data_IF_828060342925
#
_entry.id   IF_828060342925
#
_cell.length_a   1.000
_cell.length_b   1.000
_cell.length_c   1.000
_cell.angle_alpha   90.00
_cell.angle_beta   90.00
_cell.angle_gamma   90.00
#
_symmetry.space_group_name_H-M   'P 1'
#
loop_
_entity.id
_entity.type
_entity.pdbx_description
1 polymer ?
2 non-polymer ?
3 non-polymer ?
4 non-polymer ?
5 non-polymer ?
6 water ?
#
# COMPACT_ATOMS: atom_id res chain seq x y z
N UNK A 12 -16.67 15.92 -22.41
CA UNK A 12 -16.78 15.04 -23.57
C UNK A 12 -16.74 13.57 -23.17
N UNK A 13 -17.25 12.72 -24.04
CA UNK A 13 -17.22 11.27 -23.87
C UNK A 13 -16.10 10.72 -24.74
N UNK A 14 -15.07 10.13 -24.12
CA UNK A 14 -13.95 9.58 -24.87
C UNK A 14 -14.03 8.05 -24.99
N UNK A 15 -13.39 7.51 -26.03
CA UNK A 15 -13.14 6.06 -26.10
C UNK A 15 -11.69 5.69 -25.76
N UNK A 16 -10.74 6.60 -26.00
CA UNK A 16 -9.32 6.40 -25.72
C UNK A 16 -8.82 7.50 -24.80
N UNK A 17 -7.90 7.16 -23.89
CA UNK A 17 -7.27 8.16 -23.03
C UNK A 17 -5.92 7.60 -22.59
N UNK A 18 -4.83 8.13 -23.13
CA UNK A 18 -3.53 7.53 -22.89
C UNK A 18 -3.56 6.09 -23.35
N UNK A 19 -3.22 5.14 -22.47
CA UNK A 19 -3.26 3.75 -22.88
C UNK A 19 -4.51 3.02 -22.39
N UNK A 20 -5.51 3.75 -21.90
CA UNK A 20 -6.79 3.13 -21.55
C UNK A 20 -7.73 3.15 -22.76
N UNK A 21 -8.54 2.09 -22.90
CA UNK A 21 -9.53 1.95 -23.98
C UNK A 21 -10.84 1.45 -23.35
N UNK A 22 -11.97 2.10 -23.70
CA UNK A 22 -13.26 1.61 -23.27
C UNK A 22 -13.45 0.14 -23.69
N UNK A 23 -14.01 -0.66 -22.75
CA UNK A 23 -14.31 -2.09 -22.80
C UNK A 23 -13.19 -2.95 -22.20
N UNK A 24 -12.03 -2.38 -21.86
CA UNK A 24 -10.97 -3.17 -21.26
C UNK A 24 -11.34 -3.62 -19.84
N UNK A 25 -10.74 -4.74 -19.42
CA UNK A 25 -10.84 -5.21 -18.04
C UNK A 25 -9.93 -4.38 -17.15
N UNK A 26 -10.36 -4.11 -15.92
CA UNK A 26 -9.49 -3.39 -14.98
C UNK A 26 -9.84 -3.81 -13.57
N UNK A 27 -9.25 -3.11 -12.61
CA UNK A 27 -9.61 -3.19 -11.20
C UNK A 27 -10.07 -1.80 -10.75
N UNK A 28 -11.10 -1.75 -9.90
CA UNK A 28 -11.56 -0.49 -9.35
C UNK A 28 -11.72 -0.54 -7.85
N UNK A 29 -11.61 0.65 -7.23
CA UNK A 29 -11.77 0.74 -5.76
C UNK A 29 -13.25 0.86 -5.38
N UNK A 30 -13.76 -0.09 -4.56
CA UNK A 30 -15.12 0.03 -4.01
C UNK A 30 -15.12 0.87 -2.73
N UNK A 31 -16.33 1.22 -2.28
CA UNK A 31 -16.46 2.05 -1.10
C UNK A 31 -15.98 1.35 0.17
N UNK A 32 -15.86 0.02 0.13
CA UNK A 32 -15.25 -0.74 1.21
C UNK A 32 -13.76 -0.51 1.31
N UNK A 33 -13.17 0.17 0.33
CA UNK A 33 -11.72 0.43 0.17
C UNK A 33 -10.93 -0.82 -0.24
N UNK A 34 -11.60 -1.91 -0.63
CA UNK A 34 -10.95 -3.04 -1.29
C UNK A 34 -11.22 -2.94 -2.81
N UNK A 35 -10.38 -3.63 -3.59
CA UNK A 35 -10.33 -3.47 -5.03
C UNK A 35 -10.80 -4.74 -5.73
N UNK A 36 -11.53 -4.59 -6.86
CA UNK A 36 -12.31 -5.67 -7.44
C UNK A 36 -12.34 -5.57 -8.95
N UNK A 37 -12.54 -6.71 -9.60
CA UNK A 37 -12.54 -6.77 -11.06
C UNK A 37 -13.78 -6.15 -11.71
N UNK A 38 -13.57 -5.51 -12.85
CA UNK A 38 -14.68 -4.97 -13.59
C UNK A 38 -14.28 -4.57 -15.00
N UNK A 39 -15.17 -3.84 -15.65
CA UNK A 39 -15.01 -3.40 -17.03
C UNK A 39 -15.09 -1.88 -17.11
N UNK A 40 -14.16 -1.26 -17.86
CA UNK A 40 -14.23 0.19 -18.12
C UNK A 40 -15.30 0.46 -19.18
N UNK A 41 -16.43 1.09 -18.79
CA UNK A 41 -17.52 1.28 -19.76
C UNK A 41 -17.65 2.71 -20.30
N UNK A 42 -16.91 3.69 -19.75
CA UNK A 42 -17.00 5.07 -20.22
C UNK A 42 -15.83 5.89 -19.70
N UNK A 43 -15.40 6.88 -20.48
CA UNK A 43 -14.40 7.84 -20.03
C UNK A 43 -14.98 9.24 -20.25
N UNK A 44 -15.02 10.07 -19.20
CA UNK A 44 -15.70 11.35 -19.26
C UNK A 44 -14.72 12.50 -18.92
N UNK A 45 -14.81 13.62 -19.65
CA UNK A 45 -14.00 14.79 -19.34
C UNK A 45 -14.85 15.98 -18.93
N UNK A 46 -14.30 16.80 -18.03
CA UNK A 46 -14.83 18.14 -17.78
C UNK A 46 -13.70 19.12 -17.55
N UNK A 47 -13.30 19.82 -18.61
CA UNK A 47 -12.17 20.71 -18.53
C UNK A 47 -10.89 19.91 -18.45
N UNK A 48 -10.09 20.13 -17.40
CA UNK A 48 -8.88 19.33 -17.23
C UNK A 48 -9.09 18.02 -16.48
N UNK A 49 -10.27 17.81 -15.86
CA UNK A 49 -10.52 16.60 -15.11
C UNK A 49 -11.04 15.44 -15.95
N UNK A 50 -10.87 14.23 -15.41
CA UNK A 50 -11.22 13.00 -16.11
C UNK A 50 -11.88 12.04 -15.12
N UNK A 51 -12.94 11.35 -15.54
CA UNK A 51 -13.54 10.30 -14.72
C UNK A 51 -13.73 9.03 -15.52
N UNK A 52 -13.82 7.91 -14.80
CA UNK A 52 -13.77 6.58 -15.42
C UNK A 52 -14.91 5.74 -14.89
N UNK A 53 -15.85 5.35 -15.74
CA UNK A 53 -17.03 4.60 -15.28
C UNK A 53 -16.74 3.11 -15.34
N UNK A 54 -16.92 2.42 -14.21
CA UNK A 54 -16.55 1.03 -14.08
C UNK A 54 -17.80 0.23 -13.71
N UNK A 55 -18.07 -0.82 -14.47
CA UNK A 55 -19.10 -1.80 -14.10
C UNK A 55 -18.44 -3.02 -13.46
N UNK A 56 -18.75 -3.27 -12.18
CA UNK A 56 -18.10 -4.37 -11.48
C UNK A 56 -18.75 -5.70 -11.85
N UNK A 57 -17.99 -6.80 -11.69
CA UNK A 57 -18.47 -8.11 -12.12
C UNK A 57 -19.66 -8.58 -11.29
N UNK A 58 -19.63 -8.35 -9.99
CA UNK A 58 -20.63 -8.90 -9.10
C UNK A 58 -21.33 -7.77 -8.36
N UNK A 59 -21.76 -6.76 -9.11
CA UNK A 59 -22.22 -5.52 -8.49
C UNK A 59 -22.72 -4.53 -9.53
N UNK A 60 -22.80 -3.28 -9.13
CA UNK A 60 -23.22 -2.21 -9.99
C UNK A 60 -22.05 -1.43 -10.52
N UNK A 61 -22.21 -0.11 -10.61
CA UNK A 61 -21.29 0.80 -11.26
C UNK A 61 -20.77 1.82 -10.25
N UNK A 62 -19.62 2.41 -10.57
CA UNK A 62 -19.13 3.59 -9.89
C UNK A 62 -18.46 4.47 -10.93
N UNK A 63 -18.51 5.77 -10.70
CA UNK A 63 -17.74 6.74 -11.47
C UNK A 63 -16.53 7.16 -10.64
N UNK A 64 -15.34 6.84 -11.12
CA UNK A 64 -14.10 6.88 -10.35
C UNK A 64 -13.05 7.85 -10.92
N UNK A 65 -12.26 8.46 -10.04
CA UNK A 65 -11.09 9.19 -10.51
C UNK A 65 -10.00 8.21 -10.96
N UNK A 66 -9.00 8.73 -11.69
CA UNK A 66 -8.00 7.85 -12.29
C UNK A 66 -7.02 7.18 -11.31
N UNK A 67 -6.88 7.72 -10.11
CA UNK A 67 -6.08 7.08 -9.08
C UNK A 67 -6.87 6.01 -8.31
N UNK A 68 -8.14 5.82 -8.64
CA UNK A 68 -8.95 4.77 -8.03
C UNK A 68 -9.27 3.61 -9.01
N UNK A 69 -8.49 3.48 -10.07
CA UNK A 69 -8.54 2.32 -10.95
C UNK A 69 -7.10 1.80 -11.10
N UNK A 70 -6.96 0.51 -11.42
CA UNK A 70 -5.64 -0.13 -11.60
C UNK A 70 -5.67 -1.12 -12.76
N UNK A 71 -4.51 -1.32 -13.39
CA UNK A 71 -4.41 -2.31 -14.45
C UNK A 71 -4.53 -3.74 -13.90
N UNK A 72 -5.17 -4.64 -14.66
CA UNK A 72 -5.27 -6.03 -14.24
C UNK A 72 -4.12 -6.88 -14.78
N UNK A 73 -2.89 -6.40 -14.61
CA UNK A 73 -1.68 -7.17 -14.91
C UNK A 73 -0.61 -6.79 -13.90
N UNK A 74 0.43 -7.59 -13.85
CA UNK A 74 1.53 -7.30 -12.95
C UNK A 74 2.58 -6.46 -13.70
N UNK A 75 3.12 -5.44 -13.07
CA UNK A 75 4.02 -4.52 -13.78
C UNK A 75 5.42 -5.08 -13.91
N UNK A 76 6.13 -4.77 -14.98
CA UNK A 76 7.54 -5.14 -15.08
C UNK A 76 8.35 -4.40 -14.03
N UNK A 77 9.44 -5.03 -13.57
CA UNK A 77 10.16 -4.48 -12.43
C UNK A 77 10.79 -3.12 -12.74
N UNK A 78 11.17 -2.87 -14.00
CA UNK A 78 11.83 -1.59 -14.26
C UNK A 78 10.88 -0.41 -14.22
N UNK A 79 9.57 -0.64 -14.03
CA UNK A 79 8.59 0.43 -14.04
C UNK A 79 8.10 0.76 -12.64
N UNK A 80 8.66 0.12 -11.60
CA UNK A 80 8.31 0.37 -10.22
C UNK A 80 9.48 1.03 -9.51
N UNK A 81 9.18 2.04 -8.68
CA UNK A 81 10.16 2.79 -7.93
C UNK A 81 9.74 2.83 -6.47
N UNK A 82 10.67 3.24 -5.60
CA UNK A 82 10.24 3.66 -4.28
C UNK A 82 9.28 4.83 -4.47
N UNK A 83 8.10 4.71 -3.88
CA UNK A 83 7.05 5.69 -4.06
C UNK A 83 5.97 5.32 -5.06
N UNK A 84 6.12 4.25 -5.85
CA UNK A 84 5.09 3.88 -6.82
C UNK A 84 3.79 3.54 -6.09
N UNK A 85 2.69 3.92 -6.73
CA UNK A 85 1.34 3.68 -6.18
C UNK A 85 0.76 2.40 -6.75
N UNK A 86 0.39 1.46 -5.85
CA UNK A 86 0.05 0.08 -6.26
C UNK A 86 -1.13 -0.43 -5.44
N UNK A 87 -1.70 -1.53 -5.93
CA UNK A 87 -2.63 -2.42 -5.23
C UNK A 87 -1.92 -3.75 -4.99
N UNK A 88 -1.98 -4.26 -3.75
CA UNK A 88 -1.30 -5.51 -3.42
C UNK A 88 -2.21 -6.44 -2.61
N UNK A 89 -1.85 -7.73 -2.66
CA UNK A 89 -2.47 -8.73 -1.78
C UNK A 89 -2.21 -8.39 -0.31
N UNK A 90 -3.30 -8.44 0.47
CA UNK A 90 -3.38 -7.98 1.85
C UNK A 90 -4.03 -9.10 2.65
N UNK A 91 -3.36 -9.54 3.72
CA UNK A 91 -3.81 -10.66 4.54
C UNK A 91 -4.59 -10.15 5.74
N UNK A 92 -5.82 -10.64 5.90
CA UNK A 92 -6.76 -10.17 6.94
C UNK A 92 -7.34 -11.42 7.61
N UNK A 93 -6.74 -11.83 8.73
CA UNK A 93 -7.14 -13.10 9.32
C UNK A 93 -6.86 -14.24 8.36
N UNK A 94 -7.88 -15.06 8.10
CA UNK A 94 -7.77 -16.11 7.11
C UNK A 94 -8.29 -15.68 5.74
N UNK A 95 -8.60 -14.40 5.55
CA UNK A 95 -9.02 -13.87 4.26
C UNK A 95 -7.93 -13.01 3.63
N UNK A 96 -8.04 -12.82 2.31
CA UNK A 96 -7.10 -11.98 1.57
C UNK A 96 -7.87 -11.03 0.67
N UNK A 97 -7.37 -9.79 0.55
CA UNK A 97 -8.02 -8.76 -0.23
C UNK A 97 -6.97 -8.14 -1.13
N UNK A 98 -7.43 -7.27 -2.01
CA UNK A 98 -6.58 -6.31 -2.72
C UNK A 98 -6.77 -4.93 -2.10
N UNK A 99 -5.67 -4.29 -1.69
CA UNK A 99 -5.67 -3.06 -0.93
C UNK A 99 -4.55 -2.16 -1.45
N UNK A 100 -4.81 -0.85 -1.41
CA UNK A 100 -3.83 0.11 -1.94
C UNK A 100 -2.65 0.38 -1.00
N UNK A 101 -1.50 0.69 -1.60
CA UNK A 101 -0.26 0.92 -0.88
C UNK A 101 0.78 1.68 -1.70
N UNK A 102 1.97 1.80 -1.13
CA UNK A 102 3.15 2.45 -1.76
C UNK A 102 4.36 1.51 -1.72
N UNK A 103 5.12 1.41 -2.82
CA UNK A 103 6.33 0.60 -2.78
C UNK A 103 7.38 1.26 -1.90
N UNK A 104 7.89 0.53 -0.88
CA UNK A 104 8.94 1.04 -0.01
C UNK A 104 10.34 0.46 -0.29
N UNK A 105 10.42 -0.73 -0.90
CA UNK A 105 11.69 -1.35 -1.33
C UNK A 105 11.41 -2.16 -2.59
N UNK A 106 12.33 -2.13 -3.56
CA UNK A 106 12.31 -3.03 -4.70
C UNK A 106 13.22 -4.23 -4.44
N UNK A 107 13.12 -5.30 -5.26
CA UNK A 107 13.83 -6.55 -4.94
C UNK A 107 15.34 -6.38 -4.89
N UNK A 108 15.96 -6.98 -3.87
CA UNK A 108 17.41 -6.90 -3.71
C UNK A 108 17.87 -8.05 -2.81
N UNK A 109 19.18 -8.17 -2.63
CA UNK A 109 19.73 -9.36 -1.98
C UNK A 109 19.36 -9.40 -0.51
N UNK A 110 19.38 -8.25 0.17
CA UNK A 110 19.07 -8.25 1.59
C UNK A 110 17.62 -8.61 1.89
N UNK A 111 16.69 -8.41 0.93
CA UNK A 111 15.28 -8.71 1.18
C UNK A 111 14.79 -9.94 0.43
N UNK A 112 15.72 -10.78 -0.05
CA UNK A 112 15.41 -12.01 -0.79
C UNK A 112 14.48 -11.74 -1.97
N UNK A 113 14.77 -10.65 -2.68
CA UNK A 113 14.16 -10.35 -3.98
C UNK A 113 12.64 -10.21 -3.92
N UNK A 114 12.16 -9.44 -2.94
CA UNK A 114 10.75 -9.13 -2.72
C UNK A 114 10.50 -7.62 -2.80
N UNK A 115 9.22 -7.22 -2.90
CA UNK A 115 8.83 -5.82 -2.77
C UNK A 115 8.27 -5.59 -1.36
N UNK A 116 8.71 -4.50 -0.72
CA UNK A 116 8.11 -4.08 0.56
C UNK A 116 7.00 -3.08 0.29
N UNK A 117 5.82 -3.31 0.89
CA UNK A 117 4.65 -2.47 0.66
C UNK A 117 4.24 -1.81 1.97
N UNK A 118 4.03 -0.48 1.94
CA UNK A 118 3.37 0.27 3.02
C UNK A 118 1.89 0.52 2.62
N UNK A 119 0.96 -0.07 3.35
CA UNK A 119 -0.45 0.02 2.95
C UNK A 119 -1.06 1.28 3.51
N UNK A 120 -2.20 1.68 2.93
CA UNK A 120 -2.82 2.97 3.24
C UNK A 120 -3.24 3.06 4.69
N UNK A 121 -3.48 1.92 5.33
CA UNK A 121 -3.95 1.94 6.71
C UNK A 121 -2.83 1.77 7.74
N UNK A 122 -1.57 1.69 7.30
CA UNK A 122 -0.45 1.55 8.20
C UNK A 122 0.15 0.17 8.33
N UNK A 123 -0.41 -0.86 7.71
CA UNK A 123 0.27 -2.15 7.80
C UNK A 123 1.36 -2.25 6.74
N UNK A 124 2.30 -3.18 6.95
CA UNK A 124 3.44 -3.41 6.03
C UNK A 124 3.66 -4.90 5.77
N UNK A 125 4.08 -5.25 4.53
CA UNK A 125 4.36 -6.64 4.22
C UNK A 125 5.26 -6.73 3.00
N UNK A 126 5.97 -7.85 2.91
CA UNK A 126 6.73 -8.21 1.68
C UNK A 126 5.82 -9.04 0.78
N UNK A 127 5.81 -8.73 -0.53
CA UNK A 127 5.01 -9.45 -1.52
C UNK A 127 5.90 -9.75 -2.73
N UNK A 128 5.40 -10.60 -3.62
CA UNK A 128 6.10 -10.89 -4.86
C UNK A 128 5.50 -10.07 -6.00
N UNK A 129 6.25 -10.02 -7.13
CA UNK A 129 5.76 -9.30 -8.31
C UNK A 129 4.37 -9.76 -8.72
N UNK A 130 4.06 -11.05 -8.54
CA UNK A 130 2.78 -11.62 -8.93
C UNK A 130 1.64 -11.22 -8.00
N UNK A 131 1.93 -10.47 -6.95
CA UNK A 131 0.92 -10.05 -5.98
C UNK A 131 0.64 -8.55 -6.04
N UNK A 132 1.14 -7.86 -7.11
CA UNK A 132 1.09 -6.41 -7.23
C UNK A 132 0.43 -6.00 -8.54
N UNK A 133 -0.29 -4.87 -8.50
CA UNK A 133 -0.92 -4.24 -9.69
C UNK A 133 -0.70 -2.73 -9.66
N UNK A 134 -0.40 -2.10 -10.81
CA UNK A 134 -0.13 -0.65 -10.78
C UNK A 134 -1.38 0.20 -10.97
N UNK A 135 -1.49 1.26 -10.15
CA UNK A 135 -2.63 2.16 -10.29
C UNK A 135 -2.48 3.00 -11.57
N UNK A 136 -3.61 3.28 -12.24
CA UNK A 136 -3.54 3.79 -13.63
C UNK A 136 -3.02 5.22 -13.70
N UNK A 137 -3.58 6.13 -12.92
CA UNK A 137 -3.23 7.55 -13.02
C UNK A 137 -2.88 8.08 -11.62
N UNK A 138 -1.68 7.74 -11.10
CA UNK A 138 -1.32 8.20 -9.75
C UNK A 138 -1.17 9.72 -9.69
N UNK A 139 -1.34 10.28 -8.49
CA UNK A 139 -1.05 11.70 -8.28
C UNK A 139 0.46 11.98 -8.41
N UNK A 140 0.80 13.23 -8.79
CA UNK A 140 2.21 13.65 -8.92
C UNK A 140 2.99 13.37 -7.64
N UNK A 141 2.44 13.76 -6.49
CA UNK A 141 2.93 13.29 -5.18
C UNK A 141 2.05 12.11 -4.76
N UNK A 142 2.58 10.90 -4.93
CA UNK A 142 1.75 9.70 -4.96
C UNK A 142 1.01 9.48 -3.63
N UNK A 143 1.56 9.98 -2.52
CA UNK A 143 0.99 9.78 -1.18
C UNK A 143 -0.16 10.73 -0.88
N UNK A 144 -0.47 11.68 -1.76
CA UNK A 144 -1.41 12.74 -1.36
C UNK A 144 -2.86 12.27 -1.37
N UNK A 145 -3.15 11.06 -1.84
CA UNK A 145 -4.50 10.49 -1.72
C UNK A 145 -4.59 9.43 -0.62
N UNK A 146 -3.65 9.43 0.32
CA UNK A 146 -3.76 8.57 1.51
C UNK A 146 -4.59 9.33 2.55
N UNK A 147 -5.70 8.73 2.98
CA UNK A 147 -6.68 9.49 3.79
C UNK A 147 -6.21 9.74 5.23
N UNK A 148 -5.56 8.77 5.86
CA UNK A 148 -5.06 8.89 7.23
C UNK A 148 -3.83 9.80 7.30
N UNK A 149 -3.96 10.93 7.99
CA UNK A 149 -2.92 11.95 8.03
C UNK A 149 -1.61 11.40 8.60
N UNK A 150 -1.65 10.61 9.67
CA UNK A 150 -0.40 10.11 10.24
C UNK A 150 0.29 9.15 9.28
N UNK A 151 -0.47 8.29 8.60
CA UNK A 151 0.15 7.39 7.63
C UNK A 151 0.72 8.17 6.44
N UNK A 152 -0.08 9.10 5.89
CA UNK A 152 0.36 9.94 4.77
C UNK A 152 1.64 10.73 5.09
N UNK A 153 1.71 11.34 6.28
CA UNK A 153 2.91 12.11 6.62
C UNK A 153 4.15 11.22 6.80
N UNK A 154 3.98 10.01 7.37
CA UNK A 154 5.13 9.11 7.49
C UNK A 154 5.65 8.72 6.11
N UNK A 155 4.76 8.33 5.21
CA UNK A 155 5.21 7.92 3.88
C UNK A 155 5.83 9.10 3.10
N UNK A 156 5.26 10.31 3.21
CA UNK A 156 5.94 11.44 2.54
C UNK A 156 7.40 11.59 3.00
N UNK A 157 7.64 11.55 4.32
CA UNK A 157 9.02 11.69 4.81
C UNK A 157 9.90 10.52 4.33
N UNK A 158 9.35 9.30 4.36
CA UNK A 158 10.13 8.11 3.97
C UNK A 158 10.54 8.18 2.50
N UNK A 159 9.56 8.42 1.62
CA UNK A 159 9.81 8.42 0.17
C UNK A 159 10.75 9.55 -0.19
N UNK A 160 10.59 10.74 0.40
CA UNK A 160 11.45 11.84 -0.03
C UNK A 160 12.85 11.75 0.59
N UNK A 161 13.01 11.10 1.77
CA UNK A 161 14.34 10.94 2.38
C UNK A 161 15.15 9.80 1.78
N UNK A 162 14.49 8.80 1.17
CA UNK A 162 15.12 7.59 0.66
C UNK A 162 16.25 8.02 -0.27
N UNK A 163 17.43 7.39 -0.18
CA UNK A 163 17.77 6.17 0.57
C UNK A 163 18.27 6.37 2.02
N UNK A 164 18.18 7.57 2.59
CA UNK A 164 18.48 7.76 4.01
C UNK A 164 17.33 7.18 4.83
N UNK A 165 17.59 6.04 5.51
CA UNK A 165 16.55 5.27 6.19
C UNK A 165 16.96 4.93 7.61
N UNK A 166 16.70 5.83 8.58
CA UNK A 166 16.96 5.49 9.99
C UNK A 166 16.15 4.28 10.40
N UNK A 167 16.80 3.35 11.10
CA UNK A 167 16.17 2.10 11.52
C UNK A 167 16.82 1.66 12.83
N UNK A 168 16.06 0.94 13.68
CA UNK A 168 16.65 0.39 14.89
C UNK A 168 17.05 -1.06 14.63
N UNK A 169 18.25 -1.41 15.08
CA UNK A 169 18.79 -2.76 14.94
C UNK A 169 18.27 -3.58 16.11
N UNK A 170 17.54 -4.64 15.79
CA UNK A 170 16.81 -5.46 16.75
C UNK A 170 17.18 -6.93 16.63
N UNK A 171 17.18 -7.64 17.75
CA UNK A 171 17.51 -9.05 17.79
C UNK A 171 16.39 -9.81 18.51
N UNK A 172 16.18 -11.06 18.11
CA UNK A 172 15.17 -11.89 18.77
C UNK A 172 15.44 -11.99 20.26
N UNK A 173 14.39 -11.83 21.06
CA UNK A 173 14.50 -11.84 22.51
C UNK A 173 14.49 -10.47 23.15
N UNK A 174 14.76 -9.42 22.37
CA UNK A 174 14.92 -8.08 22.91
C UNK A 174 13.59 -7.51 23.41
N UNK A 175 13.61 -6.89 24.59
CA UNK A 175 12.42 -6.28 25.16
C UNK A 175 12.36 -4.81 24.79
N UNK A 176 11.22 -4.36 24.25
CA UNK A 176 11.02 -2.95 23.89
C UNK A 176 9.57 -2.55 24.07
N UNK A 177 9.29 -1.26 23.94
CA UNK A 177 7.94 -0.70 24.01
C UNK A 177 7.41 -0.40 22.61
N UNK A 178 6.16 -0.80 22.34
CA UNK A 178 5.52 -0.57 21.05
C UNK A 178 4.18 0.12 21.25
N UNK A 179 3.86 1.02 20.33
CA UNK A 179 2.64 1.79 20.39
C UNK A 179 1.45 0.98 19.89
N UNK A 180 0.32 1.19 20.55
CA UNK A 180 -0.96 0.69 20.04
C UNK A 180 -2.05 1.54 20.69
N UNK A 181 -2.97 2.03 19.86
CA UNK A 181 -4.09 2.87 20.30
C UNK A 181 -3.65 3.99 21.22
N UNK A 182 -2.50 4.60 20.90
CA UNK A 182 -2.08 5.82 21.54
C UNK A 182 -1.21 5.68 22.78
N UNK A 183 -0.97 4.48 23.27
CA UNK A 183 -0.11 4.32 24.44
C UNK A 183 0.98 3.30 24.16
N UNK A 184 1.92 3.19 25.11
CA UNK A 184 3.07 2.31 24.98
C UNK A 184 2.81 1.00 25.72
N UNK A 185 3.15 -0.11 25.08
CA UNK A 185 2.93 -1.45 25.64
C UNK A 185 4.22 -2.23 25.75
N UNK A 186 4.34 -3.04 26.80
CA UNK A 186 5.48 -3.95 26.92
C UNK A 186 5.40 -5.04 25.85
N UNK A 187 6.52 -5.26 25.14
CA UNK A 187 6.53 -6.13 23.98
C UNK A 187 7.92 -6.77 23.83
N UNK A 188 8.01 -7.74 22.91
CA UNK A 188 9.25 -8.50 22.69
C UNK A 188 9.43 -8.76 21.21
N UNK A 189 10.68 -8.66 20.75
CA UNK A 189 11.03 -9.03 19.38
C UNK A 189 11.00 -10.55 19.23
N UNK A 190 10.17 -11.04 18.32
CA UNK A 190 10.12 -12.49 18.10
C UNK A 190 10.98 -12.96 16.92
N UNK A 191 11.15 -12.14 15.88
CA UNK A 191 11.70 -12.52 14.58
C UNK A 191 11.99 -11.24 13.79
N UNK A 192 13.05 -11.26 12.95
CA UNK A 192 13.36 -10.16 12.03
C UNK A 192 13.42 -10.74 10.62
N UNK A 193 12.84 -10.03 9.67
CA UNK A 193 12.81 -10.44 8.26
C UNK A 193 13.07 -9.16 7.45
N UNK A 194 14.31 -8.97 7.01
CA UNK A 194 14.66 -7.76 6.23
C UNK A 194 14.36 -6.49 7.01
N UNK A 195 13.56 -5.58 6.45
CA UNK A 195 13.28 -4.33 7.15
C UNK A 195 12.10 -4.44 8.09
N UNK A 196 11.55 -5.64 8.30
CA UNK A 196 10.41 -5.82 9.20
C UNK A 196 10.80 -6.59 10.45
N UNK A 197 10.07 -6.35 11.55
CA UNK A 197 10.24 -7.12 12.80
C UNK A 197 8.86 -7.61 13.26
N UNK A 198 8.80 -8.82 13.83
CA UNK A 198 7.56 -9.37 14.34
C UNK A 198 7.57 -9.11 15.84
N UNK A 199 6.60 -8.34 16.32
CA UNK A 199 6.53 -7.88 17.72
C UNK A 199 5.44 -8.67 18.43
N UNK A 200 5.77 -9.25 19.58
CA UNK A 200 4.80 -9.90 20.46
C UNK A 200 4.41 -8.93 21.56
N UNK A 201 3.12 -8.55 21.60
CA UNK A 201 2.58 -7.74 22.69
C UNK A 201 2.36 -8.67 23.89
N UNK A 202 3.00 -8.37 25.01
CA UNK A 202 3.15 -9.37 26.06
C UNK A 202 1.86 -9.58 26.84
N UNK A 203 1.11 -8.51 27.10
CA UNK A 203 -0.14 -8.65 27.86
C UNK A 203 -1.21 -9.37 27.05
N UNK A 204 -1.33 -9.05 25.76
CA UNK A 204 -2.36 -9.63 24.89
C UNK A 204 -1.92 -10.92 24.19
N UNK A 205 -0.62 -11.24 24.18
CA UNK A 205 -0.09 -12.45 23.54
C UNK A 205 -0.51 -12.58 22.07
N UNK A 206 -0.45 -11.45 21.33
CA UNK A 206 -0.69 -11.44 19.89
C UNK A 206 0.48 -10.76 19.19
N UNK A 207 0.70 -11.08 17.92
CA UNK A 207 1.88 -10.59 17.19
C UNK A 207 1.49 -9.66 16.04
N UNK A 208 2.44 -8.83 15.62
CA UNK A 208 2.22 -7.94 14.47
C UNK A 208 3.57 -7.71 13.77
N UNK A 209 3.59 -7.68 12.42
CA UNK A 209 4.79 -7.23 11.71
C UNK A 209 4.83 -5.71 11.57
N UNK A 210 5.98 -5.09 11.91
CA UNK A 210 6.12 -3.64 11.92
C UNK A 210 7.44 -3.25 11.23
N UNK A 211 7.44 -2.16 10.46
CA UNK A 211 8.70 -1.67 9.87
C UNK A 211 9.68 -1.17 10.95
N UNK A 212 10.98 -1.49 10.79
CA UNK A 212 11.99 -1.20 11.81
C UNK A 212 12.34 0.28 11.91
N UNK A 213 11.87 1.10 10.97
CA UNK A 213 11.98 2.54 11.12
C UNK A 213 10.72 3.21 11.61
N UNK A 214 9.72 2.45 12.09
CA UNK A 214 8.42 3.01 12.42
C UNK A 214 8.48 3.77 13.74
N UNK A 215 7.78 4.90 13.79
CA UNK A 215 7.70 5.67 15.02
C UNK A 215 6.87 4.96 16.09
N UNK A 216 6.21 3.84 15.75
CA UNK A 216 5.56 2.99 16.77
C UNK A 216 6.54 2.18 17.61
N UNK A 217 7.82 2.11 17.25
CA UNK A 217 8.85 1.47 18.06
C UNK A 217 9.54 2.52 18.94
N UNK A 218 9.54 2.28 20.25
CA UNK A 218 10.01 3.33 21.16
C UNK A 218 11.42 3.84 20.85
N UNK A 219 12.41 3.01 20.52
CA UNK A 219 13.71 3.60 20.14
C UNK A 219 13.63 4.56 18.95
N UNK A 220 12.79 4.29 17.95
CA UNK A 220 12.66 5.24 16.85
C UNK A 220 11.95 6.52 17.31
N UNK A 221 10.94 6.38 18.16
CA UNK A 221 10.25 7.54 18.71
C UNK A 221 11.20 8.41 19.53
N UNK A 222 12.24 7.82 20.11
CA UNK A 222 13.19 8.54 20.96
C UNK A 222 14.16 9.38 20.13
N UNK A 223 14.62 8.83 19.00
CA UNK A 223 15.57 9.54 18.13
X LIG B 1 13.57 1.15 -10.74
X LIG C 1 -14.02 2.53 -31.21
X LIG D 1 -12.98 8.17 -7.10
X LIG E 1 -18.98 0.46 -4.36
X LIG F 1 -5.31 11.15 -11.08
X LIG G 1 -10.86 -13.77 8.80
X LIG H 1 -11.86 -12.86 0.40
X LIG I 1 5.91 -9.82 5.34
X LIG J 1 16.20 14.27 1.29
X LIG K 1 1.49 13.56 -12.92
X LIG L 1 3.54 7.82 21.91
X LIG M 1 16.82 -3.83 2.43
X LIG N 1 7.74 -10.68 7.00
X LIG O 1 9.53 -14.55 -2.89
X LIG P 1 -6.93 10.77 -15.08
X LIG Q 1 -4.66 12.16 -15.79
X LIG R 1 -8.90 11.35 -12.80
X LIG S 1 19.30 -10.04 12.41
X LIG T 1 16.26 -6.89 26.18
X LIG U 1 16.78 -10.69 7.46
X LIG V 1 -9.43 -5.05 5.18
X LIG W 1 -16.58 -5.46 -1.29
X LIG X 1 19.83 3.12 10.93
X LIG Y 1 17.58 4.13 15.97
X LIG Z 1 2.30 16.20 0.01
X LIG AA 1 -1.08 2.77 15.63
X LIG BA 1 -2.79 4.79 16.82
X LIG CA 1 1.46 3.67 -11.39
X LIG DA 1 10.09 16.55 1.24
X LIG EA 1 -8.89 14.58 -13.05
X LIG FA 1 20.08 -3.99 9.65
X LIG GA 1 12.09 -14.62 4.30
X LIG HA 1 -1.45 0.75 12.34
X LIG IA 1 6.20 -13.84 -8.57
X LIG JA 1 13.84 10.24 7.60
X LIG KA 1 -2.62 -4.45 23.31
X LIG LA 1 -2.79 12.67 -11.81
X LIG MA 1 2.57 -0.53 11.31
X LIG NA 1 1.64 -3.14 11.51
X LIG OA 1 2.02 14.33 3.80
X LIG PA 1 -8.74 -6.05 -21.27
X LIG QA 1 -11.21 -9.88 6.14
X LIG RA 1 -3.13 -13.18 -10.69
X LIG SA 1 -17.05 7.07 -22.95
X LIG TA 1 -7.39 0.52 -0.76
X LIG UA 1 -7.17 2.92 0.60
X LIG VA 1 -5.85 17.74 -17.44
X LIG WA 1 -0.54 -7.25 5.68
X LIG XA 1 -19.10 14.07 -20.23
X LIG YA 1 -2.24 -6.24 18.85
X LIG ZA 1 -14.39 5.17 -2.93
X LIG ZA 1 -13.49 4.84 -1.79
X LIG ZA 1 -14.68 6.96 -3.15
X LIG ZA 1 -13.52 4.81 -4.50
X LIG AB 1 -13.55 -9.94 -7.47
X LIG AB 1 -14.55 -9.85 -8.53
X LIG AB 1 -14.15 -9.65 -6.17
X LIG AB 1 -12.48 -8.99 -7.79
X LIG AB 1 -12.98 -11.30 -7.49
X LIG BB 1 -21.86 9.66 -0.71
X LIG BB 1 -23.09 10.28 -1.18
X LIG BB 1 -20.90 10.68 -0.31
X LIG BB 1 -22.12 8.79 0.41
X LIG BB 1 -21.30 8.89 -1.82
X LIG CB 1 3.36 3.60 11.12
X LIG CB 1 5.17 2.85 9.59
X LIG CB 1 4.21 2.67 8.42
X LIG CB 1 4.09 1.43 7.93
X LIG CB 1 3.50 3.75 7.92
X LIG CB 1 2.61 3.51 6.87
X LIG CB 1 2.46 2.25 6.38
X LIG CB 1 3.22 1.24 6.94
X LIG CB 1 3.48 4.98 11.30
X LIG CB 1 2.37 5.75 11.57
X LIG CB 1 0.01 5.94 11.90
X LIG CB 1 1.12 5.17 11.65
X LIG CB 1 2.09 3.02 11.21
X LIG CB 1 0.98 3.79 11.48
X LIG CB 1 4.47 2.83 10.86
#
# INVERSE_FOLDING_TARGET
MHHHHHHSSGRENLYFQGDLIVSMRILGKKRTKTWHKGTLIAIQTVGPGKKYKVKFDNKGKSLLSGNHIAYDYHPPADKLYVGSRVVAKYKDGNQVWLYAGIVAETPNVKNKLRFLIFFDDGYASYVTQSELYPICRPLKKTWEDIEDISCRDFIEEYVTAYPNRPMVLLKSGQLIKTEWEGTWWKSRVEEVDGSLVRILFLDDKRCEWIYRGSTRLEPMFSMKT
UNX UNK
UNX UNK
UNX UNK
UNX UNK
UNX UNK
UNX UNK
UNX UNK
UNX UNK
UNX UNK
UNX UNK
UNX UNK
UNX UNK
UNX UNK
UNX UNK
UNX UNK
UNX UNK
UNX UNK
UNX UNK
UNX UNK
UNX UNK
UNX UNK
UNX UNK
UNX UNK
UNX UNK
UNX UNK
UNX UNK
UNX UNK
UNX UNK
UNX UNK
UNX UNK
UNX UNK
UNX UNK
UNX UNK
UNX UNK
UNX UNK
UNX UNK
UNX UNK
UNX UNK
UNX UNK
UNX UNK
UNX UNK
UNX UNK
UNX UNK
UNX UNK
UNX UNK
UNX UNK
UNX UNK
UNX UNK
UNX UNK
UNX UNK
DMS S O C1 C2
SO4 S O1 O2 O3 O4
SO4 S O1 O2 O3 O4
6RN C4 C5 C6 N1 C7 C8 C9 C10 C11 C12 O C1 C3 C2 N
#
